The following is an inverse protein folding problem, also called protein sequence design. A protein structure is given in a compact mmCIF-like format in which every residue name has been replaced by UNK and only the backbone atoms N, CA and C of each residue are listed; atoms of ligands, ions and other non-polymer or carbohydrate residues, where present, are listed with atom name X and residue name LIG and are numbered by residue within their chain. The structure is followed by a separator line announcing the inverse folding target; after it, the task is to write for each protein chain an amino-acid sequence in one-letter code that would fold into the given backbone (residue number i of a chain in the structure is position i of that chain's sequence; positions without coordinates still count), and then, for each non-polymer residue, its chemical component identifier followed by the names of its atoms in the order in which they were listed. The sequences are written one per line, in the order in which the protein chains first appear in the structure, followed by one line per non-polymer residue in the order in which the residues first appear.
data_IF_116211341247
#
_entry.id   IF_116211341247
#
_cell.length_a   1.000
_cell.length_b   1.000
_cell.length_c   1.000
_cell.angle_alpha   90.00
_cell.angle_beta   90.00
_cell.angle_gamma   90.00
#
_symmetry.space_group_name_H-M   'P 1'
#
loop_
_entity.id
_entity.type
_entity.pdbx_description
1 polymer ?
#
# COMPACT_ATOMS: atom_id res chain seq x y z
N UNK A 1 -43.41 10.72 22.68
CA UNK A 1 -42.68 10.23 21.86
C UNK A 1 -43.27 8.80 21.49
N UNK A 2 -43.48 8.06 20.51
CA UNK A 2 -44.21 7.38 19.66
C UNK A 2 -43.66 6.14 19.55
N UNK A 3 -44.72 5.31 19.88
CA UNK A 3 -43.95 3.90 20.48
C UNK A 3 -43.07 2.93 19.20
N UNK A 4 -43.03 3.16 17.92
CA UNK A 4 -42.12 3.43 16.99
C UNK A 4 -40.62 3.63 17.32
N UNK A 5 -40.39 4.82 18.10
CA UNK A 5 -38.63 4.83 18.26
C UNK A 5 -38.47 3.97 19.48
N UNK A 6 -39.87 3.07 20.30
CA UNK A 6 -39.24 2.13 21.35
C UNK A 6 -38.49 0.97 20.66
N UNK A 7 -39.69 0.23 19.55
CA UNK A 7 -39.25 -0.51 18.79
C UNK A 7 -37.76 -0.29 17.85
N UNK A 8 -37.83 0.41 17.48
CA UNK A 8 -36.41 0.83 17.09
C UNK A 8 -35.10 0.32 17.98
N UNK A 9 -35.26 0.97 19.04
CA UNK A 9 -34.34 0.93 19.70
C UNK A 9 -34.37 -0.52 20.40
N UNK A 10 -35.49 -1.22 20.59
CA UNK A 10 -35.03 -2.75 20.56
C UNK A 10 -34.52 -3.63 19.84
N UNK A 11 -35.14 -3.22 18.35
CA UNK A 11 -34.34 -3.76 17.10
C UNK A 11 -32.31 -3.79 17.05
N UNK A 12 -32.57 -2.69 17.70
CA UNK A 12 -31.02 -2.31 17.61
C UNK A 12 -30.16 -3.36 18.58
N UNK A 13 -30.94 -2.98 19.76
CA UNK A 13 -30.20 -3.94 21.12
C UNK A 13 -30.37 -5.37 20.75
N UNK A 14 -31.46 -6.06 20.11
CA UNK A 14 -31.20 -7.14 19.55
C UNK A 14 -30.07 -7.72 18.39
N UNK A 15 -30.20 -6.92 17.44
CA UNK A 15 -29.18 -6.79 16.51
C UNK A 15 -27.13 -6.50 17.33
N UNK A 16 -26.89 -5.82 18.21
CA UNK A 16 -26.18 -6.22 19.06
C UNK A 16 -25.81 -7.19 19.74
N UNK A 17 -27.00 -7.96 20.51
CA UNK A 17 -26.87 -8.88 21.35
C UNK A 17 -26.19 -10.08 20.52
N UNK A 18 -27.02 -10.26 18.94
CA UNK A 18 -26.69 -11.54 18.54
C UNK A 18 -25.09 -11.45 17.81
N UNK A 19 -25.05 -9.99 17.46
CA UNK A 19 -23.24 -9.59 17.00
C UNK A 19 -22.37 -10.17 18.17
N UNK A 20 -22.34 -9.57 19.59
CA UNK A 20 -21.65 -9.91 20.52
C UNK A 20 -21.65 -11.41 21.04
N UNK A 21 -22.82 -12.49 20.83
CA UNK A 21 -23.01 -13.75 21.00
C UNK A 21 -22.13 -14.29 20.39
N UNK A 22 -21.86 -13.75 18.96
CA UNK A 22 -21.40 -14.60 17.52
C UNK A 22 -19.98 -14.56 17.76
N UNK A 23 -19.74 -13.45 18.19
CA UNK A 23 -18.16 -12.55 18.28
C UNK A 23 -16.60 -13.43 18.93
N UNK A 24 -17.49 -14.48 19.60
CA UNK A 24 -16.56 -15.49 20.38
C UNK A 24 -15.75 -16.87 19.66
N UNK A 25 -14.46 -16.42 19.04
CA UNK A 25 -14.28 -17.88 18.07
C UNK A 25 -13.28 -17.98 19.60
N UNK A 26 -12.74 -19.60 19.60
CA UNK A 26 -12.21 -20.03 20.55
C UNK A 26 -10.92 -20.19 20.37
N UNK A 27 -9.89 -19.91 21.34
CA UNK A 27 -8.49 -19.73 21.12
C UNK A 27 -7.85 -21.35 21.08
N UNK A 28 -7.02 -21.47 19.39
CA UNK A 28 -6.86 -23.02 19.14
C UNK A 28 -5.98 -23.62 19.69
N UNK A 29 -5.72 -24.62 20.49
CA UNK A 29 -4.43 -24.97 21.23
C UNK A 29 -3.15 -25.81 20.55
N UNK A 30 -2.51 -25.36 20.63
CA UNK A 30 -0.99 -26.38 20.36
C UNK A 30 -0.73 -27.75 20.97
N UNK A 31 -1.02 -28.95 19.85
CA UNK A 31 -0.91 -30.18 20.08
C UNK A 31 0.31 -30.35 19.36
N UNK A 32 2.02 -30.66 20.65
CA UNK A 32 2.84 -30.87 20.12
C UNK A 32 2.98 -32.65 19.87
N UNK A 33 3.52 -32.81 18.33
CA UNK A 33 3.80 -34.38 18.19
C UNK A 33 5.29 -34.94 18.96
N UNK A 34 5.33 -35.96 19.71
CA UNK A 34 6.52 -36.62 19.88
C UNK A 34 7.41 -36.88 19.26
N UNK A 35 9.10 -36.81 19.29
CA UNK A 35 10.18 -37.67 18.84
C UNK A 35 9.63 -38.41 18.68
N UNK A 36 10.71 -39.17 17.24
CA UNK A 36 11.31 -40.29 17.29
C UNK A 36 12.39 -40.68 16.37
N UNK A 37 13.57 -40.73 16.27
CA UNK A 37 15.08 -41.12 15.75
C UNK A 37 14.76 -41.87 14.70
N UNK A 38 15.67 -41.48 13.85
CA UNK A 38 16.24 -42.69 12.57
C UNK A 38 17.38 -41.26 12.05
N UNK A 39 18.35 -41.38 11.75
CA UNK A 39 19.22 -40.88 10.94
C UNK A 39 19.78 -42.66 10.25
N UNK A 40 20.62 -42.48 8.97
CA UNK A 40 21.88 -42.39 9.08
C UNK A 40 21.83 -41.60 7.29
N UNK A 41 22.87 -40.49 7.71
CA UNK A 41 23.84 -40.35 6.59
C UNK A 41 24.35 -40.99 5.20
N UNK A 42 24.13 -39.68 4.51
CA UNK A 42 24.83 -39.86 3.16
C UNK A 42 25.31 -38.55 2.68
N UNK A 43 26.92 -38.49 2.58
CA UNK A 43 27.88 -37.67 2.26
C UNK A 43 27.77 -36.13 1.63
N UNK A 44 28.09 -35.13 2.20
CA UNK A 44 29.22 -34.00 1.82
C UNK A 44 29.77 -34.02 0.48
N UNK A 45 30.95 -33.21 0.02
CA UNK A 45 30.71 -31.50 0.26
C UNK A 45 30.95 -31.22 -0.90
N UNK A 46 30.61 -29.69 -1.09
CA UNK A 46 31.48 -28.55 -2.19
C UNK A 46 30.75 -26.74 -1.14
N UNK A 47 31.45 -26.55 -0.21
CA UNK A 47 32.19 -25.93 -0.66
C UNK A 47 31.61 -24.17 -1.35
N UNK A 48 31.05 -23.06 -0.47
CA UNK A 48 30.99 -22.22 -1.29
C UNK A 48 30.60 -20.77 -0.08
N UNK A 49 31.35 -20.58 0.62
CA UNK A 49 31.20 -19.50 1.85
C UNK A 49 31.80 -18.16 0.96
N UNK A 50 30.25 -17.48 0.66
CA UNK A 50 30.11 -16.24 -0.02
C UNK A 50 28.82 -15.54 0.73
N UNK A 51 28.75 -14.53 1.04
CA UNK A 51 29.56 -13.78 1.83
C UNK A 51 28.61 -12.60 2.62
N UNK A 52 29.25 -12.38 4.25
CA UNK A 52 28.61 -11.41 4.76
C UNK A 52 28.79 -9.74 4.15
N UNK A 53 27.67 -9.09 4.31
CA UNK A 53 27.71 -7.71 4.32
C UNK A 53 27.84 -7.16 2.67
N UNK A 54 26.65 -7.06 2.26
CA UNK A 54 26.28 -6.31 0.94
C UNK A 54 26.03 -4.61 1.73
N UNK A 55 27.03 -3.83 2.28
CA UNK A 55 26.56 -2.73 2.63
C UNK A 55 26.13 -2.21 0.99
N UNK A 56 24.43 -1.48 1.42
CA UNK A 56 23.80 -0.59 0.96
C UNK A 56 24.66 0.57 0.12
N UNK A 57 24.95 -0.11 -0.92
CA UNK A 57 24.91 1.09 -2.16
C UNK A 57 23.39 1.93 -2.59
N UNK A 58 23.22 2.50 -2.02
CA UNK A 58 21.92 3.18 -2.96
C UNK A 58 22.00 3.78 -4.02
N UNK A 59 22.11 2.62 -5.24
CA UNK A 59 22.42 3.19 -6.26
C UNK A 59 21.34 4.83 -6.53
N UNK A 60 22.07 5.03 -7.65
CA UNK A 60 21.59 6.67 -7.52
C UNK A 60 19.92 6.52 -8.65
N UNK A 61 18.98 6.84 -8.19
CA UNK A 61 18.06 7.06 -8.92
C UNK A 61 17.73 8.20 -10.60
N UNK A 62 17.44 6.86 -11.36
CA UNK A 62 17.52 7.43 -12.64
C UNK A 62 16.17 8.14 -13.15
N UNK A 63 16.05 9.04 -13.82
CA UNK A 63 15.23 9.51 -14.95
C UNK A 63 14.16 8.98 -15.91
N UNK A 64 15.15 7.67 -16.37
CA UNK A 64 14.72 6.87 -17.10
C UNK A 64 13.99 5.43 -16.41
N UNK A 65 14.42 5.05 -15.21
CA UNK A 65 14.09 4.56 -13.98
C UNK A 65 12.40 4.43 -14.12
N UNK A 66 11.94 2.87 -13.92
CA UNK A 66 10.67 2.29 -13.79
C UNK A 66 11.12 2.30 -11.96
N UNK A 67 9.98 2.32 -11.16
CA UNK A 67 10.31 2.32 -9.74
C UNK A 67 8.35 2.47 -9.10
N UNK A 68 8.64 1.44 -8.10
CA UNK A 68 7.12 1.23 -7.41
C UNK A 68 6.91 1.20 -6.17
N UNK A 69 8.12 1.12 -5.20
CA UNK A 69 8.57 1.52 -4.30
C UNK A 69 8.28 2.64 -3.44
N UNK A 70 7.94 2.92 -2.09
CA UNK A 70 7.99 3.69 -1.16
C UNK A 70 9.20 4.51 -1.43
N UNK A 71 10.06 4.16 -1.01
CA UNK A 71 11.30 4.92 -0.95
C UNK A 71 11.71 5.56 -1.93
N UNK A 72 12.14 4.43 -3.01
CA UNK A 72 12.41 5.34 -4.72
C UNK A 72 11.58 5.92 -5.20
N UNK A 73 10.23 5.69 -5.03
CA UNK A 73 9.61 7.02 -5.95
C UNK A 73 9.23 8.07 -4.83
N UNK A 74 9.20 8.12 -3.02
CA UNK A 74 9.75 9.18 -2.92
C UNK A 74 11.15 9.79 -3.05
N UNK A 75 12.45 9.23 -3.18
CA UNK A 75 13.41 9.48 -3.79
C UNK A 75 13.05 10.52 -5.35
N UNK A 76 12.92 9.68 -6.30
CA UNK A 76 12.29 10.36 -7.73
C UNK A 76 11.71 11.78 -7.55
N UNK A 77 10.29 11.59 -6.77
CA UNK A 77 9.65 12.92 -6.80
C UNK A 77 10.55 14.20 -5.90
N UNK A 78 11.34 13.89 -5.24
CA UNK A 78 12.72 14.31 -4.16
C UNK A 78 13.37 15.07 -5.58
N UNK A 79 14.00 14.46 -6.45
CA UNK A 79 14.65 14.45 -7.34
C UNK A 79 14.47 15.28 -8.63
N UNK A 80 13.27 14.91 -8.61
CA UNK A 80 13.06 15.38 -10.05
C UNK A 80 11.40 16.13 -10.00
N UNK A 81 10.77 16.37 -9.16
CA UNK A 81 9.70 16.68 -8.73
C UNK A 81 8.68 16.62 -9.89
N UNK A 82 8.51 14.93 -10.20
CA UNK A 82 7.86 14.95 -11.23
C UNK A 82 7.45 13.03 -10.70
N UNK A 83 6.39 12.08 -11.44
CA UNK A 83 6.36 11.19 -11.34
C UNK A 83 7.54 10.25 -12.38
N UNK A 84 7.69 9.05 -12.06
CA UNK A 84 8.53 7.67 -12.98
C UNK A 84 7.86 7.59 -13.76
N UNK A 85 8.24 7.81 -15.23
CA UNK A 85 7.54 7.06 -16.15
C UNK A 85 6.39 5.73 -16.32
N UNK A 86 6.95 5.30 -15.37
CA UNK A 86 5.65 3.99 -15.14
C UNK A 86 4.42 4.71 -14.53
N UNK A 87 3.84 5.57 -14.47
CA UNK A 87 2.58 5.80 -13.94
C UNK A 87 1.82 6.95 -15.05
N UNK A 88 0.49 6.23 -14.86
CA UNK A 88 -0.68 7.11 -15.34
C UNK A 88 -1.60 7.44 -15.07
N UNK A 89 -2.19 8.90 -15.49
CA UNK A 89 -3.58 8.98 -14.80
C UNK A 89 -4.52 8.00 -14.94
N UNK A 90 -5.65 8.34 -13.71
CA UNK A 90 -6.77 7.19 -13.69
C UNK A 90 -7.69 7.54 -15.63
N UNK A 91 -7.70 8.71 -15.58
CA UNK A 91 -8.31 9.09 -16.76
C UNK A 91 -7.55 8.61 -18.56
N UNK A 92 -6.19 8.67 -18.55
CA UNK A 92 -5.73 7.87 -19.11
C UNK A 92 -5.60 6.50 -19.40
N UNK A 93 -5.68 5.75 -18.27
CA UNK A 93 -5.56 4.66 -17.90
C UNK A 93 -7.50 3.71 -18.60
N UNK A 94 -7.94 4.46 -18.16
CA UNK A 94 -9.45 4.61 -18.92
C UNK A 94 -9.77 4.32 -20.28
N UNK A 95 -9.07 5.71 -20.92
CA UNK A 95 -9.27 5.53 -22.00
C UNK A 95 -8.54 4.65 -23.15
N UNK A 96 -7.30 3.73 -22.09
CA UNK A 96 -6.48 2.66 -22.59
C UNK A 96 -7.71 1.33 -22.80
N UNK A 97 -8.73 1.67 -21.79
CA UNK A 97 -9.75 0.49 -21.75
C UNK A 97 -9.79 -0.03 -20.00
N UNK A 98 -8.94 0.11 -19.07
CA UNK A 98 -9.00 0.31 -17.83
C UNK A 98 -10.38 0.27 -17.16
N UNK A 99 -10.69 -1.28 -16.69
CA UNK A 99 -11.92 -1.71 -15.82
C UNK A 99 -11.87 -1.16 -13.75
N UNK A 100 -10.99 -0.64 -13.39
CA UNK A 100 -11.19 -1.15 -11.75
C UNK A 100 -11.31 -2.10 -11.20
N UNK A 101 -12.46 -2.14 -11.11
CA UNK A 101 -13.48 -3.38 -10.52
C UNK A 101 -13.13 -4.78 -11.08
N UNK A 102 -12.10 -4.87 -12.64
CA UNK A 102 -12.24 -6.39 -13.38
C UNK A 102 -10.25 -6.34 -12.63
N UNK A 103 -9.49 -4.74 -12.39
CA UNK A 103 -8.02 -5.19 -12.14
C UNK A 103 -7.35 -5.93 -13.46
N UNK A 104 -7.73 -5.12 -14.74
CA UNK A 104 -7.23 -5.36 -15.75
C UNK A 104 -6.41 -4.07 -16.39
N UNK A 105 -5.35 -3.67 -15.01
CA UNK A 105 -4.63 -2.10 -15.77
C UNK A 105 -3.77 -2.63 -16.50
N UNK A 106 -2.95 -3.92 -16.04
CA UNK A 106 -2.07 -4.41 -16.92
C UNK A 106 -2.00 -5.30 -17.58
N UNK A 107 -3.62 -5.39 -18.25
CA UNK A 107 -3.86 -5.90 -19.72
C UNK A 107 -4.17 -5.15 -20.84
N UNK A 108 -4.03 -3.64 -20.27
CA UNK A 108 -4.65 -2.58 -21.22
C UNK A 108 -3.37 -1.67 -21.13
N UNK A 109 -2.40 -2.02 -20.54
CA UNK A 109 -1.36 -0.50 -20.41
C UNK A 109 0.17 -1.76 -20.17
N UNK A 110 1.22 -0.82 -20.43
CA UNK A 110 2.69 -1.77 -20.33
C UNK A 110 3.19 -1.49 -18.79
N UNK A 111 2.20 -2.45 -17.90
CA UNK A 111 2.58 -3.04 -16.62
C UNK A 111 2.38 -1.52 -16.06
N UNK A 112 2.21 -0.46 -16.45
CA UNK A 112 1.62 0.89 -15.59
C UNK A 112 1.49 1.12 -14.16
N UNK A 113 1.38 1.89 -13.37
CA UNK A 113 0.99 2.01 -11.93
C UNK A 113 -0.08 3.62 -12.34
N UNK A 114 -0.91 3.26 -11.58
CA UNK A 114 -1.94 4.54 -11.78
C UNK A 114 -1.10 5.71 -10.41
N UNK A 115 -1.01 6.57 -11.37
CA UNK A 115 -0.83 8.23 -10.53
C UNK A 115 -0.81 9.56 -10.98
N UNK A 116 -0.50 10.64 -10.33
CA UNK A 116 -0.82 12.35 -11.10
C UNK A 116 -2.14 12.27 -11.49
N UNK A 117 -2.92 12.15 -10.25
CA UNK A 117 -4.30 12.54 -10.19
C UNK A 117 -4.73 13.42 -9.05
N UNK A 118 -5.31 14.71 -8.88
CA UNK A 118 -5.27 15.27 -7.71
C UNK A 118 -5.77 14.90 -6.69
N UNK A 119 -5.37 15.43 -5.76
CA UNK A 119 -5.50 14.44 -4.48
C UNK A 119 -6.40 15.73 -3.33
N UNK A 120 -7.25 15.37 -3.05
CA UNK A 120 -8.39 16.55 -2.18
C UNK A 120 -8.00 17.20 -0.91
N UNK A 121 -7.40 16.36 -0.06
CA UNK A 121 -6.94 16.73 1.05
C UNK A 121 -8.29 16.97 2.26
N UNK A 122 -9.86 15.93 1.54
CA UNK A 122 -11.32 16.33 1.92
C UNK A 122 -11.04 16.56 3.52
N UNK A 123 -10.21 15.74 4.23
CA UNK A 123 -10.10 15.11 5.44
C UNK A 123 -9.63 16.01 6.22
N UNK A 124 -8.41 16.76 5.82
CA UNK A 124 -7.39 17.94 6.34
C UNK A 124 -6.25 16.88 6.98
N UNK A 125 -5.92 15.90 6.34
CA UNK A 125 -5.05 15.44 7.69
C UNK A 125 -3.78 15.75 6.55
N UNK A 126 -3.18 16.23 5.76
CA UNK A 126 -2.25 16.78 5.19
C UNK A 126 -1.99 18.55 5.77
N UNK A 127 -0.77 19.43 5.93
CA UNK A 127 -0.89 20.59 5.90
C UNK A 127 -1.39 21.49 4.71
N UNK A 128 -2.27 22.38 4.68
CA UNK A 128 -3.00 22.95 4.00
C UNK A 128 -2.50 24.57 3.83
N UNK A 129 -1.96 24.96 2.86
CA UNK A 129 -1.68 26.26 2.51
C UNK A 129 -2.04 26.76 0.90
N UNK A 130 -2.27 28.58 0.83
CA UNK A 130 -2.46 28.73 -0.15
C UNK A 130 -1.79 28.48 -1.57
N UNK A 131 -2.39 27.77 -2.42
CA UNK A 131 -1.61 28.02 -3.97
C UNK A 131 -0.99 26.43 -3.97
N UNK A 132 -1.03 25.22 -2.62
CA UNK A 132 -0.86 23.76 -2.46
C UNK A 132 -1.60 23.28 -3.17
N UNK A 133 -1.08 21.96 -3.93
CA UNK A 133 -2.09 21.32 -4.37
C UNK A 133 -1.63 19.38 -4.41
N UNK A 134 -2.33 18.79 -4.36
CA UNK A 134 -1.67 17.39 -3.83
C UNK A 134 -2.00 16.57 -4.85
N UNK A 135 -1.18 15.78 -5.49
CA UNK A 135 -1.42 14.57 -6.01
C UNK A 135 -1.24 13.51 -5.77
N UNK A 136 -2.34 12.25 -5.80
CA UNK A 136 -1.32 11.04 -5.48
C UNK A 136 -1.29 9.74 -6.62
N UNK A 137 -0.49 8.68 -6.33
CA UNK A 137 0.12 7.48 -6.94
C UNK A 137 -0.01 6.34 -6.15
N UNK A 138 -0.35 5.13 -6.81
CA UNK A 138 0.21 3.77 -6.44
C UNK A 138 1.78 3.60 -5.34
N UNK A 139 1.71 2.35 -4.64
CA UNK A 139 2.48 2.22 -4.51
C UNK A 139 2.37 0.77 -4.33
N UNK A 140 3.73 -0.11 -4.32
CA UNK A 140 3.82 -1.51 -4.54
C UNK A 140 3.05 -2.17 -5.64
N UNK A 141 2.42 -1.55 -6.40
CA UNK A 141 1.61 -1.67 -7.38
C UNK A 141 1.98 -3.23 -8.33
N UNK A 142 1.59 -4.49 -8.55
CA UNK A 142 1.96 -5.78 -9.36
C UNK A 142 1.08 -6.46 -10.26
N UNK A 143 -0.09 -5.33 -10.44
CA UNK A 143 -1.19 -5.81 -11.36
C UNK A 143 -2.63 -6.40 -10.49
N UNK A 144 -3.22 -6.78 -11.07
CA UNK A 144 -5.07 -7.00 -10.60
C UNK A 144 -5.58 -5.48 -9.71
N UNK A 145 -6.47 -6.27 -9.10
CA UNK A 145 -6.93 -4.83 -8.21
C UNK A 145 -5.61 -4.05 -7.26
N UNK A 146 -5.78 -2.55 -7.41
CA UNK A 146 -5.01 -1.78 -6.68
C UNK A 146 -5.15 -2.05 -4.99
N UNK A 147 -4.18 -2.15 -4.37
CA UNK A 147 -3.76 -2.12 -2.81
C UNK A 147 -4.17 -0.51 -2.57
N UNK A 148 -3.97 -0.64 -1.09
CA UNK A 148 -3.91 0.49 -0.10
C UNK A 148 -2.69 1.45 -0.29
N UNK A 149 -1.94 1.30 -0.64
CA UNK A 149 -0.75 2.21 -0.28
C UNK A 149 -0.70 2.89 -1.33
N UNK A 150 -0.04 4.08 -1.14
CA UNK A 150 0.13 5.55 -1.76
C UNK A 150 0.66 6.51 -1.28
N UNK A 151 1.35 7.43 -2.19
CA UNK A 151 2.03 8.22 -1.97
C UNK A 151 1.32 9.58 -2.58
N UNK A 152 1.32 10.48 -1.14
CA UNK A 152 0.35 11.87 -1.98
C UNK A 152 1.86 12.89 -1.58
N UNK A 153 2.11 13.92 -2.84
CA UNK A 153 2.94 14.69 -3.30
C UNK A 153 2.02 16.13 -3.57
N UNK A 154 2.87 17.33 -3.29
CA UNK A 154 1.96 18.45 -3.26
C UNK A 154 3.42 18.69 -4.43
N UNK A 155 2.55 19.90 -5.29
CA UNK A 155 3.22 21.15 -6.03
C UNK A 155 4.28 21.66 -5.20
N UNK A 156 4.81 22.32 -3.88
CA UNK A 156 5.89 22.44 -3.20
C UNK A 156 6.55 21.89 -2.45
N UNK A 157 6.52 20.09 -2.84
CA UNK A 157 7.45 19.38 -2.83
C UNK A 157 7.58 18.92 -0.94
N UNK A 158 6.43 18.97 -1.23
CA UNK A 158 6.05 18.00 0.25
C UNK A 158 5.81 16.26 -0.52
N UNK A 159 6.40 15.12 0.45
CA UNK A 159 5.73 13.94 0.47
C UNK A 159 5.67 12.96 1.50
N UNK A 160 4.03 12.54 1.24
CA UNK A 160 3.57 11.38 2.19
C UNK A 160 3.39 10.52 2.23
N UNK A 161 2.96 9.39 2.91
CA UNK A 161 2.83 8.05 2.69
C UNK A 161 1.64 7.25 3.56
N UNK A 162 1.04 6.89 2.44
CA UNK A 162 -0.04 5.76 3.22
C UNK A 162 -0.39 4.04 3.36
N UNK A 163 -0.19 3.01 4.26
CA UNK A 163 -0.31 2.06 3.85
C UNK A 163 -1.72 1.73 3.91
N UNK A 164 -2.33 2.09 4.82
CA UNK A 164 -4.26 2.43 4.82
C UNK A 164 -5.30 2.92 4.15
N UNK A 165 -4.67 3.36 2.81
CA UNK A 165 -6.34 3.30 1.54
C UNK A 165 -6.95 5.50 2.59
N UNK A 166 -5.49 6.69 2.79
CA UNK A 166 -5.82 7.29 3.11
C UNK A 166 -6.38 7.65 4.74
N UNK A 167 -6.37 6.48 5.33
CA UNK A 167 -6.74 7.35 6.56
C UNK A 167 -5.83 7.26 7.93
N UNK A 168 -4.53 7.42 7.87
CA UNK A 168 -3.51 8.28 8.09
C UNK A 168 -2.12 8.51 7.18
N UNK A 169 -1.40 9.09 7.57
CA UNK A 169 -0.27 9.59 6.60
C UNK A 169 1.11 9.52 7.53
N UNK A 170 2.19 8.97 6.68
CA UNK A 170 3.37 9.99 7.50
C UNK A 170 4.12 10.93 6.14
N UNK A 171 4.85 11.74 6.77
CA UNK A 171 5.78 12.44 5.93
C UNK A 171 7.26 11.39 5.74
N UNK A 172 7.32 11.91 4.13
CA UNK A 172 8.76 11.01 4.09
C UNK A 172 9.25 12.23 3.69
N UNK A 173 10.46 12.67 4.69
CA UNK A 173 11.67 13.91 4.19
C UNK A 173 13.07 12.93 3.46
N UNK A 174 13.72 13.92 2.54
CA UNK A 174 14.59 13.22 1.85
C UNK A 174 15.64 12.88 2.62
N UNK A 175 15.85 13.50 4.08
CA UNK A 175 16.97 12.94 5.00
C UNK A 175 16.87 11.21 5.40
N UNK A 176 15.91 10.90 5.29
CA UNK A 176 14.94 9.58 6.05
C UNK A 176 15.39 8.25 4.56
N UNK A 177 15.76 9.05 3.94
CA UNK A 177 15.78 7.72 2.57
C UNK A 177 17.03 7.48 2.08
#
# INVERSE_FOLDING_TARGET
MKRTTLYLLLLILAVIVVWYTNAQEPADQVVLPPADDSSPLTSAPADEPVSEAAADQVEPIRRDGAYTSKDDVARYLFTYGELPPNFITKQAARDLGWVAQEGNLWEVSDQLSIGGDRFGNREKLLPDEPGRIYYECDIDYQGGRRGAKRIVYSNDGLVFYTDNHYESFTQIKEADL
#
